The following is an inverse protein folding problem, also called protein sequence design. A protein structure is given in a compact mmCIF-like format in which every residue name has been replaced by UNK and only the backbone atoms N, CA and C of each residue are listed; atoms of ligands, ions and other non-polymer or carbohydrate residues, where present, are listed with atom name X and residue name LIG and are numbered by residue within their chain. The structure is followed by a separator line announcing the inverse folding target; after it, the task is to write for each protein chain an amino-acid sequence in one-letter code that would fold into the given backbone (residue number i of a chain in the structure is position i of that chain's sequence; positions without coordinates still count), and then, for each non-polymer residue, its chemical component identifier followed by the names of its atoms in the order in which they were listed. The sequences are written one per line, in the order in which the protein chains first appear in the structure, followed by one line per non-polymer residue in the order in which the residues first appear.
data_IF_240330083001
#
_entry.id   IF_240330083001
#
_cell.length_a   1.000
_cell.length_b   1.000
_cell.length_c   1.000
_cell.angle_alpha   90.00
_cell.angle_beta   90.00
_cell.angle_gamma   90.00
#
_symmetry.space_group_name_H-M   'P 1'
#
loop_
_entity.id
_entity.type
_entity.pdbx_description
1 polymer ?
#
# COMPACT_ATOMS: atom_id res chain seq x y z
N UNK A 1 8.54 3.48 -10.06
CA UNK A 1 8.51 3.48 -8.99
C UNK A 1 8.37 2.33 -8.14
N UNK A 2 9.17 1.48 -7.53
CA UNK A 2 9.33 0.38 -7.08
C UNK A 2 7.74 -0.54 -6.55
N UNK A 3 7.44 -1.07 -7.80
CA UNK A 3 6.02 -2.05 -7.39
C UNK A 3 6.80 -3.30 -7.47
N UNK A 4 6.23 -4.31 -6.72
CA UNK A 4 7.16 -5.58 -6.66
C UNK A 4 5.94 -6.36 -6.85
N UNK A 5 6.13 -7.55 -7.85
CA UNK A 5 5.44 -8.36 -7.68
C UNK A 5 6.13 -9.70 -6.84
N UNK A 6 5.23 -10.52 -6.39
CA UNK A 6 5.41 -11.96 -4.83
C UNK A 6 4.22 -12.84 -5.57
N UNK A 7 4.63 -14.25 -5.42
CA UNK A 7 3.37 -15.34 -5.74
C UNK A 7 2.32 -14.79 -6.75
N UNK A 8 2.63 -13.89 -7.58
CA UNK A 8 1.66 -13.54 -8.59
C UNK A 8 1.17 -12.51 -8.52
N UNK A 9 1.05 -12.07 -7.31
CA UNK A 9 0.33 -10.87 -6.95
C UNK A 9 1.28 -9.94 -6.97
N UNK A 10 0.25 -8.54 -7.82
CA UNK A 10 0.96 -6.97 -7.87
C UNK A 10 0.25 -6.27 -7.22
N UNK A 11 1.04 -5.01 -6.81
CA UNK A 11 -0.10 -3.95 -5.91
C UNK A 11 -0.71 -3.14 -7.28
N UNK A 12 -1.82 -2.74 -7.02
CA UNK A 12 -3.16 -2.37 -7.34
C UNK A 12 -2.87 -0.34 -7.24
N UNK A 13 -2.72 0.05 -7.87
CA UNK A 13 -2.26 1.49 -7.51
C UNK A 13 -3.59 2.19 -8.78
N UNK A 14 -4.29 3.30 -8.42
CA UNK A 14 -5.11 3.74 -8.78
C UNK A 14 -4.38 5.36 -9.62
N UNK A 15 -4.38 5.45 -10.75
CA UNK A 15 -3.81 6.52 -11.24
C UNK A 15 -4.39 8.68 -10.74
N UNK A 16 -5.33 8.26 -9.69
CA UNK A 16 -5.50 9.41 -8.95
C UNK A 16 -4.24 9.49 -7.68
N UNK A 17 -3.82 8.22 -7.50
CA UNK A 17 -2.84 8.11 -6.59
C UNK A 17 -1.93 8.37 -6.67
N UNK A 18 -0.74 8.94 -5.63
CA UNK A 18 0.35 9.55 -5.20
C UNK A 18 1.09 8.52 -4.33
N UNK A 19 2.23 7.48 -5.44
CA UNK A 19 2.77 6.92 -4.24
C UNK A 19 4.52 7.41 -5.06
N UNK A 20 5.17 8.26 -3.94
CA UNK A 20 7.16 8.51 -3.97
C UNK A 20 7.47 7.53 -4.13
N UNK A 21 8.35 8.30 -5.04
CA UNK A 21 9.37 7.22 -6.06
C UNK A 21 10.34 6.23 -4.88
N UNK A 22 10.43 6.86 -3.90
CA UNK A 22 11.56 5.74 -3.09
C UNK A 22 10.64 5.07 -2.40
N UNK A 23 9.37 4.93 -2.35
CA UNK A 23 8.18 4.05 -1.24
C UNK A 23 7.94 2.96 -2.06
N UNK A 24 8.04 1.89 -1.35
CA UNK A 24 8.10 0.33 -1.62
C UNK A 24 6.70 -0.40 -1.69
N UNK A 25 5.84 -0.82 -2.45
CA UNK A 25 4.77 -1.63 -2.87
C UNK A 25 5.45 -3.03 -3.13
N UNK A 26 4.94 -3.98 -2.12
CA UNK A 26 5.39 -5.74 -2.72
C UNK A 26 3.77 -6.19 -2.52
N UNK A 27 3.59 -7.06 -3.47
CA UNK A 27 2.59 -8.01 -3.47
C UNK A 27 0.82 -7.88 -3.09
N UNK A 28 0.10 -8.40 -2.20
CA UNK A 28 -1.33 -8.05 -2.16
C UNK A 28 -1.61 -6.53 -1.52
N UNK A 29 -0.81 -5.51 -2.38
CA UNK A 29 -1.56 -4.18 -1.47
C UNK A 29 -2.26 -3.55 -2.73
N UNK A 30 -3.33 -3.04 -2.08
CA UNK A 30 -4.51 -2.49 -3.16
C UNK A 30 -4.72 -1.27 -2.38
N UNK A 31 -4.20 -0.10 -3.82
CA UNK A 31 -4.53 1.73 -2.79
C UNK A 31 -6.27 1.66 -3.36
N UNK A 32 -6.55 2.51 -2.81
CA UNK A 32 -8.30 3.53 -3.28
C UNK A 32 -7.94 4.35 -3.85
N UNK A 33 -8.39 5.38 -4.42
CA UNK A 33 -8.50 6.63 -5.14
C UNK A 33 -7.75 8.28 -4.63
N UNK A 34 -7.22 8.52 -4.70
CA UNK A 34 -6.49 9.62 -3.84
C UNK A 34 -5.79 9.53 -2.56
N UNK A 35 -5.15 7.87 -2.50
CA UNK A 35 -4.52 7.67 -1.79
C UNK A 35 -2.60 8.31 -1.81
N UNK A 36 -2.28 9.21 -0.50
CA UNK A 36 -0.95 9.77 -0.81
C UNK A 36 -0.11 8.37 -0.31
N UNK A 37 1.07 8.13 -0.44
CA UNK A 37 1.80 6.92 -0.11
C UNK A 37 3.60 7.95 -0.40
N UNK A 38 4.10 8.47 1.32
CA UNK A 38 5.00 9.38 1.45
C UNK A 38 6.09 8.72 1.03
N UNK A 39 7.38 9.38 1.01
CA UNK A 39 8.86 8.85 0.67
C UNK A 39 9.34 7.68 1.81
N UNK A 40 9.85 6.51 1.04
CA UNK A 40 10.54 5.32 2.16
C UNK A 40 9.52 4.96 2.60
N UNK A 41 7.78 5.35 2.43
CA UNK A 41 7.27 3.84 2.91
C UNK A 41 7.26 2.75 2.63
N UNK A 42 7.09 1.53 3.51
CA UNK A 42 7.41 0.33 3.01
C UNK A 42 5.57 -0.30 2.90
N UNK A 43 5.09 -0.96 2.04
CA UNK A 43 4.07 -1.67 2.12
C UNK A 43 4.17 -3.34 1.97
N UNK A 44 3.72 -3.77 2.43
CA UNK A 44 4.71 -5.31 2.35
C UNK A 44 3.23 -6.42 2.34
N UNK A 45 2.21 -6.37 1.27
CA UNK A 45 1.36 -7.48 1.36
C UNK A 45 1.74 -8.98 0.78
N UNK A 46 3.34 -9.52 1.15
CA UNK A 46 3.16 -11.34 1.05
C UNK A 46 2.74 -12.13 1.91
N UNK A 47 2.55 -11.71 2.94
CA UNK A 47 1.85 -12.89 4.13
C UNK A 47 -0.05 -12.56 4.14
N UNK A 48 -0.15 -11.31 4.51
CA UNK A 48 -1.77 -10.69 4.26
C UNK A 48 -1.91 -9.62 3.93
N UNK A 49 -2.87 -9.55 3.21
CA UNK A 49 -3.97 -8.36 2.35
C UNK A 49 -3.70 -6.91 3.16
N UNK A 50 -2.41 -5.69 2.22
CA UNK A 50 -3.03 -4.19 2.75
C UNK A 50 -4.38 -3.87 2.00
N UNK A 51 -4.88 -2.96 2.69
CA UNK A 51 -5.73 -2.19 1.88
C UNK A 51 -5.88 -1.05 2.49
N UNK A 52 -5.62 0.34 1.55
CA UNK A 52 -5.37 1.77 1.95
C UNK A 52 -6.73 2.16 1.14
N UNK A 53 -7.85 2.43 1.95
CA UNK A 53 -9.03 2.78 1.12
C UNK A 53 -8.92 4.78 1.04
N UNK A 54 -9.75 5.20 0.07
CA UNK A 54 -10.21 6.38 -0.73
C UNK A 54 -9.74 7.35 0.09
N UNK A 55 -8.89 8.67 -0.78
CA UNK A 55 -8.45 9.19 0.60
C UNK A 55 -7.22 9.08 1.65
N UNK A 56 -7.10 8.01 1.75
CA UNK A 56 -6.05 7.64 3.25
C UNK A 56 -4.76 8.11 2.78
N UNK A 57 -3.98 7.80 3.67
CA UNK A 57 -2.11 8.41 3.57
C UNK A 57 -1.28 7.47 4.39
N UNK A 58 -0.25 7.19 3.83
CA UNK A 58 0.39 6.78 4.43
C UNK A 58 1.61 7.33 4.49
N UNK A 59 1.99 8.05 5.74
CA UNK A 59 3.33 8.83 5.54
C UNK A 59 4.67 8.54 5.49
N UNK A 60 5.14 9.41 5.26
CA UNK A 60 7.06 9.12 5.84
C UNK A 60 7.57 7.85 6.56
N UNK A 61 8.21 7.29 5.65
CA UNK A 61 8.85 6.03 6.56
C UNK A 61 8.07 4.87 7.32
N UNK A 62 7.27 5.14 7.68
CA UNK A 62 5.89 4.06 7.87
C UNK A 62 6.37 2.46 7.28
N UNK A 63 5.43 1.59 8.05
CA UNK A 63 5.77 0.18 7.57
C UNK A 63 4.33 -0.24 7.82
N UNK A 64 3.93 -1.01 6.55
CA UNK A 64 2.92 -1.88 6.89
C UNK A 64 3.44 -2.75 6.53
N UNK A 65 2.57 -4.16 7.41
CA UNK A 65 2.44 -5.70 7.21
C UNK A 65 1.07 -6.36 7.60
N UNK A 66 0.98 -7.17 6.59
CA UNK A 66 -0.44 -7.61 7.35
C UNK A 66 0.19 -9.27 8.00
N UNK A 67 -0.74 -9.79 9.13
CA UNK A 67 -0.75 -11.21 9.41
C UNK A 67 -1.16 -12.34 8.42
N UNK A 68 -1.22 -13.28 8.24
CA UNK A 68 -1.26 -14.46 7.73
C UNK A 68 -2.83 -14.60 7.78
N UNK A 69 -3.70 -14.24 6.70
CA UNK A 69 -4.93 -14.82 6.58
C UNK A 69 -5.81 -13.70 7.16
N UNK A 70 -5.30 -12.08 7.23
CA UNK A 70 -6.24 -11.48 7.94
C UNK A 70 -6.02 -9.96 6.56
N UNK A 71 -6.33 -9.09 6.96
CA UNK A 71 -6.47 -7.79 5.77
C UNK A 71 -6.26 -6.40 7.03
N UNK A 72 -5.03 -6.20 6.76
CA UNK A 72 -4.58 -4.56 7.24
C UNK A 72 -5.20 -3.83 6.48
N UNK A 73 -6.33 -3.09 6.90
CA UNK A 73 -7.10 -2.14 6.44
C UNK A 73 -6.71 -0.46 7.56
N UNK A 74 -6.50 0.36 6.11
CA UNK A 74 -6.18 1.95 6.51
C UNK A 74 -8.09 2.15 6.04
N UNK A 75 -8.93 2.88 6.85
CA UNK A 75 -10.34 3.40 6.61
C UNK A 75 -9.93 4.40 5.70
N UNK A 76 -11.27 4.70 4.72
CA UNK A 76 -11.10 6.04 4.40
C UNK A 76 -10.92 7.37 4.92
N UNK A 77 -10.25 7.99 4.25
CA UNK A 77 -9.71 9.34 4.84
C UNK A 77 -8.84 9.09 6.26
N UNK A 78 -8.67 8.04 6.14
CA UNK A 78 -7.09 7.06 7.65
C UNK A 78 -6.32 8.00 7.38
N UNK A 79 -5.24 7.83 8.00
CA UNK A 79 -3.92 7.48 8.50
C UNK A 79 -2.97 6.54 9.12
#
# INVERSE_FOLDING_TARGET
MPIYQIDGMTPVVPDESYVHPTAVLIGDVILGKGVYVGPNASLRGDFGRIVVKDGANIQDNCVMHGFPGQDTVVEEEGH
#
